data_IF_939044993502
#
_entry.id   IF_939044993502
#
_cell.length_a   1.000
_cell.length_b   1.000
_cell.length_c   1.000
_cell.angle_alpha   90.00
_cell.angle_beta   90.00
_cell.angle_gamma   90.00
#
_symmetry.space_group_name_H-M   'P 1'
#
loop_
_entity.id
_entity.type
_entity.pdbx_description
1 polymer ?
#
# COMPACT_ATOMS: atom_id res chain seq x y z
N UNK A 1 -0.34 18.21 -0.91
CA UNK A 1 0.33 17.23 0.30
C UNK A 1 1.71 17.71 0.33
N UNK A 2 1.87 17.21 1.63
CA UNK A 2 3.57 17.76 2.10
C UNK A 2 3.93 16.47 2.77
N UNK A 3 5.52 15.94 2.35
CA UNK A 3 6.32 15.11 3.01
C UNK A 3 6.81 15.30 3.89
N UNK A 4 7.19 15.22 5.22
CA UNK A 4 8.20 15.99 6.49
C UNK A 4 8.81 14.40 6.46
N UNK A 5 9.97 14.09 6.49
CA UNK A 5 11.30 13.12 6.97
C UNK A 5 11.67 13.27 8.14
N UNK A 6 11.34 12.06 8.85
CA UNK A 6 12.07 11.82 10.10
C UNK A 6 13.59 12.38 10.03
N UNK A 7 13.77 12.98 11.24
CA UNK A 7 15.37 12.95 11.03
C UNK A 7 16.46 11.28 11.20
N UNK A 8 17.60 11.29 10.99
CA UNK A 8 18.04 10.16 11.01
C UNK A 8 17.87 9.55 12.42
N UNK A 9 18.26 10.34 13.07
CA UNK A 9 18.34 9.97 14.73
C UNK A 9 16.88 9.11 15.33
N UNK A 10 15.79 10.12 14.68
CA UNK A 10 14.32 9.64 14.59
C UNK A 10 14.04 8.09 14.33
N UNK A 11 14.15 8.01 12.73
CA UNK A 11 14.61 7.09 12.24
C UNK A 11 15.31 5.83 12.42
N UNK A 12 16.51 6.11 12.90
CA UNK A 12 17.07 5.49 13.73
C UNK A 12 16.80 4.57 14.88
N UNK A 13 16.06 5.30 15.93
CA UNK A 13 15.30 5.02 17.12
C UNK A 13 14.24 4.06 17.12
N UNK A 14 13.47 4.48 15.73
CA UNK A 14 11.96 4.20 15.26
C UNK A 14 12.59 2.25 15.15
N UNK A 15 13.91 2.23 13.94
CA UNK A 15 13.78 1.17 13.46
C UNK A 15 14.61 -0.07 14.49
N UNK A 16 14.46 1.12 15.70
CA UNK A 16 15.65 0.17 17.16
C UNK A 16 14.48 -0.63 17.81
N UNK A 17 13.41 0.52 17.89
CA UNK A 17 12.37 0.41 18.75
C UNK A 17 11.46 -1.11 18.10
N UNK A 18 11.55 -0.64 16.95
CA UNK A 18 10.29 -1.42 15.99
C UNK A 18 10.60 -3.14 15.54
N UNK A 19 12.08 -3.01 15.69
CA UNK A 19 13.14 -4.31 15.00
C UNK A 19 13.25 -4.92 16.14
N UNK A 20 12.30 -4.96 17.46
CA UNK A 20 12.36 -6.20 18.92
C UNK A 20 13.77 -6.21 19.40
N UNK A 21 14.51 -5.40 19.48
CA UNK A 21 15.59 -5.04 20.01
C UNK A 21 15.46 -4.70 21.83
N UNK A 22 16.28 -4.82 22.74
CA UNK A 22 16.08 -4.51 24.08
C UNK A 22 15.63 -3.03 24.31
N UNK A 23 14.20 -3.13 24.62
CA UNK A 23 13.59 -1.47 25.08
C UNK A 23 13.07 -1.88 26.37
N UNK A 24 12.88 -0.90 26.47
CA UNK A 24 11.82 -0.13 28.07
C UNK A 24 10.49 -0.05 28.11
N UNK A 25 9.70 0.09 28.50
CA UNK A 25 7.75 0.87 28.60
C UNK A 25 8.37 2.11 28.34
N UNK A 26 9.58 2.96 29.32
CA UNK A 26 9.82 4.15 28.80
C UNK A 26 10.58 4.90 27.91
N UNK A 27 11.00 3.89 27.10
CA UNK A 27 10.76 4.14 25.55
C UNK A 27 9.52 4.34 24.49
N UNK A 28 9.10 3.48 24.64
CA UNK A 28 7.90 3.73 24.22
C UNK A 28 7.06 4.57 24.72
N UNK A 29 6.74 5.04 25.75
CA UNK A 29 5.96 5.94 26.29
C UNK A 29 6.97 7.31 25.40
N UNK A 30 8.11 7.61 25.69
CA UNK A 30 8.78 8.59 25.18
C UNK A 30 8.73 8.94 23.20
N UNK A 31 8.97 7.67 22.53
CA UNK A 31 8.56 7.65 21.60
C UNK A 31 7.14 8.09 21.15
N UNK A 32 5.94 7.33 21.84
CA UNK A 32 5.16 8.04 21.18
C UNK A 32 4.36 9.24 21.43
N UNK A 33 4.98 10.72 22.54
CA UNK A 33 4.87 11.37 22.78
C UNK A 33 5.37 12.37 21.55
N UNK A 34 6.80 12.05 21.43
CA UNK A 34 7.90 12.43 20.39
C UNK A 34 7.28 12.56 19.14
N UNK A 35 6.71 11.26 18.53
CA UNK A 35 6.00 11.42 17.22
C UNK A 35 5.01 12.33 17.75
N UNK A 36 4.04 12.26 18.53
CA UNK A 36 2.58 13.03 19.05
C UNK A 36 2.82 14.82 18.23
N UNK A 37 4.21 14.83 18.95
CA UNK A 37 5.01 16.18 18.45
C UNK A 37 5.46 16.44 16.97
N UNK A 38 6.53 15.55 16.47
CA UNK A 38 6.61 15.78 15.01
C UNK A 38 5.34 15.63 14.40
N UNK A 39 4.02 14.74 14.68
CA UNK A 39 2.85 15.13 13.29
C UNK A 39 2.44 16.48 13.55
N UNK A 40 2.51 17.14 15.15
CA UNK A 40 2.11 18.43 15.32
C UNK A 40 2.98 19.67 14.11
N UNK A 41 4.30 19.13 13.94
CA UNK A 41 5.10 19.97 12.85
C UNK A 41 5.09 20.08 11.99
N UNK A 42 4.50 18.95 11.49
CA UNK A 42 4.75 18.52 10.20
C UNK A 42 3.05 19.03 9.51
N UNK A 43 1.93 19.10 10.80
CA UNK A 43 0.69 19.73 10.43
C UNK A 43 0.70 20.78 10.15
N UNK A 44 1.42 21.83 11.08
CA UNK A 44 2.01 23.39 11.04
C UNK A 44 2.19 23.69 10.25
N UNK A 45 3.58 22.90 9.51
CA UNK A 45 4.18 23.19 7.98
C UNK A 45 3.09 23.21 6.78
N UNK A 46 2.26 21.89 7.25
CA UNK A 46 1.28 21.94 5.87
C UNK A 46 0.32 23.41 5.81
N UNK A 47 -0.18 23.19 7.25
CA UNK A 47 -0.76 24.93 7.58
C UNK A 47 -0.26 26.03 6.54
N UNK A 48 0.71 26.23 7.21
CA UNK A 48 1.86 27.52 6.67
C UNK A 48 2.11 27.76 5.09
N UNK A 49 2.25 26.08 4.26
CA UNK A 49 2.20 26.29 3.61
C UNK A 49 0.88 26.46 2.57
N UNK A 50 -0.39 25.97 3.26
CA UNK A 50 -1.41 26.45 2.39
C UNK A 50 -1.93 28.07 2.79
N UNK A 51 -1.15 28.31 3.70
CA UNK A 51 -2.12 29.27 3.93
C UNK A 51 -3.83 29.16 5.20
N UNK A 52 -3.48 28.01 5.52
CA UNK A 52 -4.55 27.12 6.30
C UNK A 52 -4.60 27.84 7.77
N UNK A 53 -5.61 27.94 8.60
CA UNK A 53 -5.14 28.40 10.16
C UNK A 53 -5.17 27.48 10.87
N UNK A 54 -4.67 27.21 11.99
CA UNK A 54 -5.27 25.67 12.65
C UNK A 54 -6.21 25.70 13.29
N UNK A 55 -7.26 26.73 13.59
CA UNK A 55 -8.14 26.82 13.90
C UNK A 55 -9.64 26.79 12.77
N UNK A 56 -8.99 26.51 11.18
CA UNK A 56 -9.73 26.37 10.19
C UNK A 56 -9.55 24.68 10.28
N UNK A 57 -9.19 23.99 11.27
CA UNK A 57 -8.66 22.49 10.89
C UNK A 57 -10.22 22.13 12.06
N UNK A 58 -11.21 21.19 11.09
CA UNK A 58 -11.96 20.77 11.86
C UNK A 58 -12.16 19.42 12.30
N UNK A 59 -10.93 18.36 12.24
CA UNK A 59 -10.70 17.26 12.35
C UNK A 59 -9.04 16.83 12.27
N UNK A 60 -8.55 15.78 13.11
CA UNK A 60 -7.13 14.94 12.08
C UNK A 60 -7.54 13.41 12.10
N UNK A 61 -7.28 12.96 11.25
CA UNK A 61 -6.93 11.83 11.07
C UNK A 61 -5.46 11.08 11.30
N UNK A 62 -4.88 10.58 12.42
CA UNK A 62 -3.43 10.10 12.75
C UNK A 62 -3.24 8.77 12.47
N UNK A 63 -2.64 8.04 11.62
CA UNK A 63 -2.51 6.67 11.61
C UNK A 63 -1.54 6.40 12.40
N UNK A 64 -0.31 7.28 13.05
CA UNK A 64 0.62 6.89 14.05
C UNK A 64 1.82 6.37 12.90
N UNK A 65 2.64 5.77 13.74
CA UNK A 65 3.88 4.66 12.83
C UNK A 65 3.72 3.60 14.01
N UNK A 66 4.07 2.25 13.05
CA UNK A 66 3.26 1.23 13.35
C UNK A 66 5.06 0.34 14.37
N UNK A 67 4.74 -0.02 15.41
CA UNK A 67 6.25 -0.51 16.00
C UNK A 67 5.74 -2.08 15.72
N UNK A 68 4.47 -2.27 15.88
CA UNK A 68 4.69 -3.81 15.82
C UNK A 68 2.99 -4.28 15.33
N UNK A 69 2.77 -5.29 14.73
CA UNK A 69 1.58 -5.96 14.48
C UNK A 69 1.67 -7.44 14.24
N UNK A 70 0.91 -7.76 14.58
CA UNK A 70 0.38 -9.77 15.16
C UNK A 70 -0.96 -10.07 14.21
N UNK A 71 -1.07 -10.03 13.02
CA UNK A 71 -2.25 -9.72 12.64
C UNK A 71 -2.87 -11.41 12.33
N UNK A 72 -2.02 -12.33 12.65
CA UNK A 72 -2.60 -14.21 13.38
C UNK A 72 -2.54 -13.93 14.83
N UNK A 73 -3.54 -15.09 14.93
CA UNK A 73 -3.41 -15.50 16.59
C UNK A 73 -2.43 -15.88 16.64
N UNK A 74 -1.40 -15.64 18.18
CA UNK A 74 -0.41 -15.71 18.91
C UNK A 74 -1.15 -16.29 20.24
N UNK A 75 -0.22 -17.37 20.98
CA UNK A 75 -0.44 -17.56 22.52
C UNK A 75 0.17 -17.17 23.13
N UNK A 76 -0.37 -15.97 24.07
CA UNK A 76 0.64 -15.59 25.37
C UNK A 76 -0.06 -15.44 26.44
N UNK A 77 0.61 -15.89 27.52
CA UNK A 77 0.11 -16.17 28.80
C UNK A 77 -1.26 -16.93 29.21
N UNK A 78 -1.43 -18.15 27.94
CA UNK A 78 -2.72 -19.12 27.72
C UNK A 78 -3.76 -18.75 26.81
N UNK A 79 -3.86 -17.01 26.59
CA UNK A 79 -5.06 -16.24 25.75
C UNK A 79 -4.23 -16.20 24.33
N UNK A 80 -5.02 -16.77 23.00
CA UNK A 80 -5.10 -16.64 21.79
C UNK A 80 -5.78 -15.41 21.33
N UNK A 81 -4.92 -13.99 21.11
CA UNK A 81 -5.56 -13.28 20.02
C UNK A 81 -4.76 -12.53 19.30
N UNK A 82 -5.00 -11.39 18.37
CA UNK A 82 -4.60 -10.64 17.59
C UNK A 82 -4.03 -9.70 18.08
N UNK A 83 -3.16 -9.23 17.91
CA UNK A 83 -2.82 -7.41 18.30
C UNK A 83 -1.69 -6.42 17.61
N UNK A 84 -1.81 -5.61 17.55
CA UNK A 84 -1.48 -4.05 16.45
C UNK A 84 -0.98 -2.66 17.88
N UNK A 85 -0.03 -2.48 17.61
CA UNK A 85 1.05 -1.61 17.95
C UNK A 85 1.35 -0.30 17.07
N UNK A 86 0.50 1.10 17.21
CA UNK A 86 0.63 2.25 16.39
C UNK A 86 1.61 3.45 17.85
N UNK A 87 2.44 3.94 17.15
CA UNK A 87 2.56 5.22 18.38
C UNK A 87 2.47 6.58 17.44
N UNK A 88 2.25 7.66 17.85
CA UNK A 88 2.05 9.18 17.69
C UNK A 88 0.99 9.55 18.40
N UNK A 89 0.92 10.13 19.65
CA UNK A 89 -0.19 10.26 21.09
C UNK A 89 -1.17 11.38 20.22
N UNK A 90 -2.25 10.73 20.13
CA UNK A 90 -3.62 11.88 19.55
C UNK A 90 -3.63 12.92 19.90
N UNK A 91 -3.62 13.21 21.56
CA UNK A 91 -4.38 13.91 22.48
C UNK A 91 -2.94 15.15 22.34
N UNK A 92 -1.88 14.58 21.92
CA UNK A 92 -0.75 16.03 21.33
C UNK A 92 -1.60 16.49 20.48
N UNK A 93 -1.73 15.99 19.40
CA UNK A 93 -2.30 16.63 18.04
C UNK A 93 -3.50 17.52 18.75
N UNK A 94 -4.91 16.83 19.34
CA UNK A 94 -5.98 17.33 19.91
C UNK A 94 -5.12 18.82 20.47
N UNK A 95 -4.72 18.99 21.29
CA UNK A 95 -4.24 19.75 22.16
C UNK A 95 -3.33 20.99 21.61
N UNK A 96 -2.83 20.62 20.34
CA UNK A 96 -1.93 21.55 19.52
C UNK A 96 -3.33 22.10 18.82
N UNK A 97 -3.68 21.77 17.80
CA UNK A 97 -4.56 22.22 17.22
C UNK A 97 -6.20 22.30 17.31
N UNK A 98 -6.34 22.25 18.36
CA UNK A 98 -7.88 22.54 19.41
C UNK A 98 -9.11 21.90 18.11
N UNK A 99 -9.02 20.44 17.74
CA UNK A 99 -9.97 19.91 17.24
C UNK A 99 -9.84 18.39 17.23
N UNK A 100 -10.91 17.94 17.54
CA UNK A 100 -10.83 16.42 17.49
C UNK A 100 -10.07 15.53 16.19
N UNK A 101 -9.41 14.99 17.10
CA UNK A 101 -8.54 13.87 16.46
C UNK A 101 -8.71 12.22 16.54
N UNK A 102 -8.79 11.72 15.37
CA UNK A 102 -8.82 9.82 15.40
C UNK A 102 -7.70 9.46 14.83
N UNK A 103 -7.51 8.43 16.14
CA UNK A 103 -5.70 7.45 15.92
C UNK A 103 -6.33 6.50 16.08
N UNK A 104 -4.94 5.31 16.10
CA UNK A 104 -5.74 3.84 16.61
C UNK A 104 -6.55 2.85 15.41
N UNK A 105 -6.88 3.29 14.42
CA UNK A 105 -7.46 2.72 13.44
C UNK A 105 -7.71 1.22 13.03
N UNK A 106 -6.39 0.31 13.45
CA UNK A 106 -6.28 -0.79 13.43
C UNK A 106 -6.82 -1.30 14.50
N UNK A 107 -7.05 -1.17 15.60
CA UNK A 107 -7.41 -2.12 16.63
C UNK A 107 -8.68 -2.68 16.92
N UNK A 108 -9.45 -1.38 16.27
CA UNK A 108 -11.02 -1.97 16.73
C UNK A 108 -11.44 -3.31 15.14
N UNK A 109 -10.56 -3.11 14.22
CA UNK A 109 -10.67 -4.38 13.03
C UNK A 109 -9.95 -5.44 13.70
N UNK A 110 -8.84 -5.45 14.34
CA UNK A 110 -7.76 -6.87 15.27
C UNK A 110 -8.99 -6.89 16.29
N UNK A 111 -9.80 -6.08 16.67
CA UNK A 111 -10.95 -7.16 18.00
C UNK A 111 -11.87 -7.66 17.61
N UNK A 112 -12.52 -6.68 16.13
CA UNK A 112 -13.53 -8.20 15.80
C UNK A 112 -12.73 -9.01 14.54
N UNK A 113 -11.85 -9.90 15.13
CA UNK A 113 -10.75 -10.84 14.10
C UNK A 113 -10.54 -10.32 12.54
N UNK A 114 -10.77 -9.07 12.51
CA UNK A 114 -9.43 -8.44 11.59
C UNK A 114 -8.34 -8.96 11.12
N UNK A 115 -7.81 -8.85 10.40
CA UNK A 115 -6.17 -8.61 9.73
C UNK A 115 -5.46 -7.12 10.34
N UNK A 116 -6.88 -6.28 11.03
CA UNK A 116 -6.05 -4.80 11.10
C UNK A 116 -5.53 -3.68 9.42
N UNK A 117 -5.57 -5.23 8.23
CA UNK A 117 -5.02 -4.24 7.30
C UNK A 117 -5.93 -5.32 6.22
N UNK A 118 -5.61 -4.60 4.88
CA UNK A 118 -5.38 -3.47 4.71
C UNK A 118 -7.05 -2.75 5.08
N UNK A 119 -6.33 -0.99 5.47
CA UNK A 119 -7.50 0.15 5.62
C UNK A 119 -7.66 1.02 4.50
N UNK A 120 -7.44 1.03 3.36
CA UNK A 120 -7.31 2.22 2.33
C UNK A 120 -8.85 1.38 1.33
N UNK A 121 -8.92 0.41 1.28
CA UNK A 121 -10.03 -0.20 0.66
C UNK A 121 -11.52 0.74 1.23
N UNK A 122 -12.11 1.00 2.06
CA UNK A 122 -12.83 1.30 2.19
C UNK A 122 -12.76 2.78 1.56
N UNK A 123 -11.48 3.84 1.81
CA UNK A 123 -11.56 5.18 1.22
C UNK A 123 -11.95 5.13 -0.23
N UNK A 124 -11.20 3.71 -0.64
CA UNK A 124 -11.04 3.67 -2.33
C UNK A 124 -12.45 3.56 -2.62
N UNK A 125 -13.25 2.86 -1.98
CA UNK A 125 -14.70 2.21 -2.52
C UNK A 125 -15.53 3.32 -2.52
N UNK A 126 -15.20 4.73 -1.24
CA UNK A 126 -16.03 5.66 -1.26
C UNK A 126 -15.86 6.82 -2.57
N UNK A 127 -14.27 7.12 -3.12
CA UNK A 127 -14.16 7.74 -3.72
C UNK A 127 -13.92 7.33 -5.36
N UNK A 128 -13.80 6.31 -5.89
CA UNK A 128 -13.61 5.47 -7.17
C UNK A 128 -15.20 4.74 -7.80
N UNK A 129 -15.77 4.03 -6.04
CA UNK A 129 -17.62 3.38 -6.99
C UNK A 129 -17.88 4.32 -7.90
N UNK A 130 -18.24 3.72 -8.56
CA UNK A 130 -19.19 3.98 -9.73
C UNK A 130 -20.57 3.14 -10.00
N UNK A 131 -21.59 3.59 -10.33
CA UNK A 131 -23.12 3.27 -10.40
C UNK A 131 -22.94 2.27 -11.90
N UNK A 132 -22.33 2.87 -13.14
CA UNK A 132 -22.26 1.94 -14.28
C UNK A 132 -20.89 1.11 -14.92
N UNK A 133 -19.90 1.51 -14.37
CA UNK A 133 -18.62 1.63 -14.63
C UNK A 133 -17.79 0.34 -13.59
N UNK A 134 -17.33 -0.78 -13.86
CA UNK A 134 -16.48 -1.55 -13.00
C UNK A 134 -15.05 -1.16 -12.72
N UNK A 135 -14.80 -0.89 -11.73
CA UNK A 135 -13.30 -0.12 -11.88
C UNK A 135 -12.66 -0.65 -11.38
N UNK A 136 -11.57 -1.16 -11.45
CA UNK A 136 -10.26 -2.00 -11.03
C UNK A 136 -8.98 -0.48 -10.06
N UNK A 137 -8.48 -1.17 -8.92
CA UNK A 137 -7.64 0.26 -8.55
C UNK A 137 -6.33 -1.03 -8.06
N UNK A 138 -5.00 -0.56 -8.60
CA UNK A 138 -4.21 -1.43 -8.84
C UNK A 138 -2.82 -0.52 -7.94
N UNK A 139 -2.60 -0.96 -7.04
CA UNK A 139 -1.83 -0.37 -6.39
C UNK A 139 -0.54 -1.09 -6.35
N UNK A 140 0.41 -0.13 -6.82
CA UNK A 140 1.78 -0.73 -7.19
C UNK A 140 3.24 -0.21 -6.29
N UNK A 141 2.99 -1.18 -5.26
CA UNK A 141 4.23 -0.94 -4.30
C UNK A 141 5.11 -2.14 -5.01
N UNK A 142 6.33 -2.31 -3.52
CA UNK A 142 6.88 -3.25 -3.90
C UNK A 142 6.42 -4.77 -4.40
N UNK A 143 5.02 -5.12 -3.37
CA UNK A 143 3.93 -6.06 -4.44
C UNK A 143 2.84 -5.25 -4.95
N UNK A 144 2.42 -5.87 -6.19
CA UNK A 144 1.09 -5.40 -6.62
C UNK A 144 -0.19 -5.57 -5.84
N UNK A 145 -0.84 -5.34 -5.28
CA UNK A 145 -2.41 -5.54 -4.82
C UNK A 145 -3.64 -4.60 -6.02
N UNK A 146 -4.81 -5.29 -5.98
CA UNK A 146 -5.60 -4.81 -6.51
C UNK A 146 -6.74 -5.04 -5.59
N UNK A 147 -7.88 -3.85 -5.88
CA UNK A 147 -9.22 -4.00 -5.24
C UNK A 147 -10.52 -3.71 -6.52
N UNK A 148 -11.07 -4.72 -6.55
CA UNK A 148 -12.15 -4.61 -7.63
C UNK A 148 -13.23 -4.00 -7.37
N UNK A 149 -14.18 -3.03 -7.96
CA UNK A 149 -15.17 -2.61 -7.56
C UNK A 149 -16.02 -2.44 -8.52
N UNK A 150 -17.42 -3.30 -8.36
CA UNK A 150 -18.06 -3.77 -9.58
C UNK A 150 -19.02 -2.47 -9.20
N UNK A 151 -20.02 -2.28 -10.62
CA UNK A 151 -20.82 -1.54 -11.27
C UNK A 151 -22.34 -1.21 -9.94
N UNK A 152 -22.56 -0.13 -9.23
CA UNK A 152 -23.51 -0.03 -8.16
C UNK A 152 -23.27 -1.02 -6.89
N UNK A 153 -22.07 -1.60 -6.62
CA UNK A 153 -21.29 -2.48 -5.45
C UNK A 153 -21.69 -1.71 -4.33
N UNK A 154 -21.84 -2.71 -3.27
CA UNK A 154 -21.52 -2.16 -1.78
C UNK A 154 -20.82 -2.32 -1.10
N UNK A 155 -20.31 -2.13 -0.27
CA UNK A 155 -18.93 -2.42 0.60
C UNK A 155 -18.84 -3.66 0.73
N UNK A 156 -19.66 -4.20 1.40
CA UNK A 156 -19.55 -6.43 1.14
C UNK A 156 -19.04 -6.77 -0.04
N UNK A 157 -19.30 -6.21 -0.82
CA UNK A 157 -19.16 -6.73 -2.50
C UNK A 157 -17.68 -6.67 -2.78
N UNK A 158 -17.08 -5.87 -1.99
CA UNK A 158 -14.98 -5.41 -2.67
C UNK A 158 -14.88 -6.46 -1.75
N UNK A 159 -13.76 -6.24 -3.31
CA UNK A 159 -12.75 -7.59 -2.80
C UNK A 159 -11.22 -6.79 -3.46
N UNK A 160 -10.34 -7.79 -2.39
CA UNK A 160 -8.53 -7.47 -3.35
C UNK A 160 -8.12 -8.52 -2.71
N UNK A 161 -6.84 -8.39 -3.51
CA UNK A 161 -6.00 -9.57 -3.26
C UNK A 161 -4.55 -8.72 -4.24
N UNK A 162 -3.80 -9.40 -3.54
CA UNK A 162 -2.15 -9.28 -4.54
C UNK A 162 -2.38 -10.22 -5.86
N UNK A 163 -1.88 -9.25 -6.82
CA UNK A 163 -1.86 -9.40 -7.87
C UNK A 163 -0.16 -10.24 -8.06
N UNK A 164 0.45 -10.15 -7.65
CA UNK A 164 2.20 -10.61 -7.51
C UNK A 164 3.47 -9.23 -7.47
N UNK A 165 4.29 -9.51 -7.75
CA UNK A 165 5.67 -8.56 -7.43
C UNK A 165 4.88 -7.35 -8.73
N UNK A 166 5.16 -6.22 -7.15
CA UNK A 166 5.25 -4.83 -8.06
C UNK A 166 6.57 -4.33 -8.59
N UNK A 167 7.09 -3.43 -7.44
CA UNK A 167 8.41 -2.21 -8.13
C UNK A 167 9.45 -4.05 -7.65
N UNK A 168 9.06 -4.52 -6.80
CA UNK A 168 10.61 -5.38 -5.61
C UNK A 168 11.00 -6.44 -6.91
N UNK A 169 10.81 -7.32 -8.04
CA UNK A 169 12.08 -7.95 -8.75
C UNK A 169 12.17 -6.73 -9.55
N UNK A 170 11.62 -5.66 -10.42
CA UNK A 170 12.21 -4.68 -11.28
C UNK A 170 13.65 -4.11 -10.70
N UNK A 171 13.58 -3.49 -8.76
CA UNK A 171 14.34 -2.85 -8.56
C UNK A 171 15.04 -3.91 -8.03
N UNK A 172 15.16 -5.00 -7.22
CA UNK A 172 16.10 -6.00 -7.24
C UNK A 172 16.78 -6.15 -8.58
N UNK A 173 16.80 -6.59 -9.93
CA UNK A 173 17.13 -6.70 -10.96
C UNK A 173 17.65 -5.40 -11.40
N UNK A 174 17.46 -4.37 -11.16
CA UNK A 174 18.15 -3.29 -11.89
C UNK A 174 19.72 -3.06 -10.68
N UNK A 175 18.84 -2.95 -10.09
CA UNK A 175 20.53 -3.01 -8.81
C UNK A 175 21.44 -4.16 -8.94
N UNK A 176 20.82 -5.50 -9.05
CA UNK A 176 22.14 -6.23 -10.22
C UNK A 176 22.86 -5.82 -10.80
N UNK A 177 21.88 -5.28 -11.64
CA UNK A 177 22.53 -4.98 -13.38
C UNK A 177 23.28 -3.57 -13.26
N UNK A 178 23.30 -2.67 -12.09
CA UNK A 178 24.02 -1.43 -12.18
C UNK A 178 25.07 -1.75 -11.11
N UNK A 179 25.19 -3.27 -10.41
CA UNK A 179 26.42 -3.23 -9.11
C UNK A 179 26.55 -2.50 -8.07
N UNK A 180 24.76 -2.38 -7.66
CA UNK A 180 23.96 -1.48 -6.77
C UNK A 180 24.56 0.23 -6.78
N UNK A 181 24.75 0.88 -8.06
CA UNK A 181 25.00 2.13 -8.11
C UNK A 181 23.67 2.42 -8.00
N UNK A 182 21.92 1.88 -8.40
CA UNK A 182 21.05 2.84 -8.85
C UNK A 182 20.19 1.58 -7.89
N UNK A 183 19.13 1.68 -7.66
CA UNK A 183 18.18 1.08 -6.37
C UNK A 183 16.85 0.85 -7.15
N UNK A 184 16.40 1.63 -8.44
CA UNK A 184 15.35 1.43 -9.06
C UNK A 184 15.05 2.22 -10.65
N UNK A 185 14.92 1.53 -11.56
CA UNK A 185 14.65 2.46 -12.43
C UNK A 185 14.03 3.59 -12.99
N UNK A 186 14.47 4.78 -12.67
CA UNK A 186 13.81 5.95 -12.92
C UNK A 186 12.72 5.96 -14.29
N UNK A 187 11.31 6.32 -13.69
CA UNK A 187 10.60 5.82 -14.83
C UNK A 187 10.34 5.13 -16.14
N UNK A 188 10.65 4.21 -15.64
CA UNK A 188 11.03 2.85 -16.22
C UNK A 188 12.00 3.06 -17.95
N UNK A 189 12.88 4.15 -17.43
CA UNK A 189 13.60 4.36 -19.00
C UNK A 189 14.79 3.83 -19.30
N UNK A 190 15.52 2.31 -18.23
CA UNK A 190 16.26 1.94 -19.02
C UNK A 190 15.75 0.20 -19.74
N UNK A 191 14.32 0.11 -18.69
CA UNK A 191 13.29 -0.81 -19.51
C UNK A 191 13.02 -0.48 -20.82
N UNK A 192 12.64 0.61 -21.02
CA UNK A 192 12.16 1.55 -22.65
C UNK A 192 12.73 1.23 -23.94
N UNK A 193 13.87 0.88 -23.56
CA UNK A 193 15.25 0.72 -24.32
C UNK A 193 15.58 -1.34 -24.60
N UNK A 194 14.96 -1.73 -24.34
CA UNK A 194 15.10 -2.93 -24.40
C UNK A 194 13.75 -3.80 -24.87
N UNK A 195 13.44 -4.78 -25.61
CA UNK A 195 12.57 -6.03 -26.11
C UNK A 195 11.94 -7.14 -24.60
N UNK A 196 11.10 -7.16 -24.94
CA UNK A 196 10.46 -8.70 -24.40
C UNK A 196 11.09 -9.84 -24.70
N UNK A 197 11.91 -10.27 -23.32
CA UNK A 197 12.33 -12.29 -24.29
C UNK A 197 11.36 -12.38 -23.84
N UNK A 198 10.49 -13.30 -24.64
CA UNK A 198 9.20 -14.27 -24.42
C UNK A 198 9.52 -15.39 -23.69
N UNK A 199 10.34 -15.55 -23.89
CA UNK A 199 11.12 -17.45 -22.85
C UNK A 199 11.19 -17.17 -21.78
N UNK A 200 11.37 -16.15 -21.05
CA UNK A 200 11.40 -15.69 -20.15
C UNK A 200 10.64 -15.34 -19.56
N UNK A 201 10.08 -14.37 -19.95
CA UNK A 201 8.46 -14.25 -19.86
C UNK A 201 7.24 -15.38 -19.07
N UNK A 202 7.31 -16.20 -20.28
CA UNK A 202 6.59 -17.36 -20.14
C UNK A 202 6.94 -18.25 -18.64
N UNK A 203 8.07 -18.66 -18.50
CA UNK A 203 9.00 -18.92 -17.75
C UNK A 203 8.40 -17.96 -16.15
N UNK A 204 8.45 -17.19 -16.72
CA UNK A 204 7.77 -16.20 -15.37
C UNK A 204 6.31 -16.22 -14.78
N UNK A 205 5.34 -16.50 -16.00
CA UNK A 205 4.06 -16.63 -15.91
C UNK A 205 3.32 -18.33 -15.83
N UNK A 206 4.46 -18.81 -15.54
CA UNK A 206 4.27 -20.11 -14.79
C UNK A 206 4.39 -20.05 -13.11
N UNK A 207 4.53 -18.89 -12.75
CA UNK A 207 4.36 -18.96 -11.27
C UNK A 207 3.31 -19.49 -10.86
N UNK A 208 3.86 -20.13 -9.58
CA UNK A 208 2.89 -21.01 -9.19
C UNK A 208 1.77 -20.32 -8.20
N UNK A 209 2.34 -19.11 -7.89
CA UNK A 209 1.66 -17.95 -7.07
C UNK A 209 0.46 -17.34 -8.18
N UNK A 210 0.13 -17.35 -9.10
CA UNK A 210 -0.54 -16.95 -10.01
C UNK A 210 -2.37 -17.21 -9.82
N UNK A 211 -1.98 -18.71 -9.94
CA UNK A 211 -2.82 -20.12 -10.29
C UNK A 211 -3.97 -19.74 -8.78
N UNK A 212 -3.22 -19.27 -7.39
CA UNK A 212 -3.84 -19.07 -6.25
C UNK A 212 -4.96 -18.35 -6.48
N UNK A 213 -5.87 -19.04 -5.98
CA UNK A 213 -7.14 -18.42 -5.67
C UNK A 213 -7.54 -17.42 -4.80
N UNK A 214 -8.17 -16.04 -4.98
CA UNK A 214 -8.38 -15.43 -3.79
C UNK A 214 -9.20 -15.77 -2.86
N UNK A 215 -9.26 -14.87 -1.45
CA UNK A 215 -8.01 -14.16 -0.98
C UNK A 215 -6.61 -14.96 -1.32
N UNK A 216 -5.92 -13.97 -1.40
CA UNK A 216 -4.36 -14.44 -1.45
C UNK A 216 -3.33 -13.01 -1.39
N UNK A 217 -2.50 -13.29 -0.57
CA UNK A 217 -1.34 -12.64 -0.03
C UNK A 217 0.06 -12.87 -0.58
N UNK A 218 0.78 -12.25 -0.62
CA UNK A 218 2.49 -12.17 -1.07
C UNK A 218 3.58 -11.24 -0.47
N UNK A 219 4.66 -11.59 -0.59
CA UNK A 219 5.95 -11.00 0.01
C UNK A 219 7.25 -10.91 -0.37
N UNK A 220 7.93 -10.34 0.06
CA UNK A 220 9.52 -10.59 0.20
C UNK A 220 10.12 -12.08 0.52
N UNK A 221 9.41 -12.76 1.06
CA UNK A 221 9.15 -14.23 1.35
C UNK A 221 9.18 -15.37 0.41
N UNK A 222 8.58 -14.33 -0.53
CA UNK A 222 8.36 -15.15 -2.06
C UNK A 222 9.21 -14.42 -3.47
N UNK A 223 8.93 -13.48 -3.45
CA UNK A 223 9.49 -12.79 -4.63
C UNK A 223 10.81 -12.23 -4.10
N UNK A 224 11.37 -12.23 -3.04
CA UNK A 224 13.03 -12.35 -2.59
C UNK A 224 14.10 -12.54 -3.37
N UNK A 225 15.51 -12.39 -2.90
CA UNK A 225 16.39 -12.69 -3.28
C UNK A 225 16.44 -14.23 -4.48
N UNK A 226 16.10 -15.60 -3.68
CA UNK A 226 16.45 -16.20 -4.55
C UNK A 226 15.06 -16.21 -5.67
N UNK A 227 14.08 -15.25 -5.84
CA UNK A 227 13.59 -15.46 -6.94
C UNK A 227 14.02 -14.82 -7.57
N UNK A 228 14.69 -13.56 -7.76
CA UNK A 228 15.42 -12.42 -8.79
C UNK A 228 16.87 -13.80 -8.77
N UNK A 229 17.58 -14.05 -7.86
CA UNK A 229 18.66 -14.94 -9.05
C UNK A 229 18.52 -15.71 -9.84
N UNK A 230 17.20 -16.62 -9.87
CA UNK A 230 16.61 -17.30 -10.63
C UNK A 230 16.25 -16.77 -11.96
N UNK A 231 16.04 -15.47 -11.93
CA UNK A 231 16.01 -14.84 -13.14
C UNK A 231 17.27 -14.06 -13.73
N UNK A 232 17.88 -13.35 -12.99
CA UNK A 232 19.47 -13.64 -13.13
C UNK A 232 20.49 -14.82 -14.07
N UNK A 233 20.49 -15.65 -13.35
CA UNK A 233 20.75 -16.81 -13.89
C UNK A 233 20.64 -17.32 -14.79
N UNK A 234 18.97 -17.07 -15.22
CA UNK A 234 18.70 -17.12 -16.40
C UNK A 234 18.81 -16.47 -17.73
N UNK A 235 18.83 -15.32 -17.78
CA UNK A 235 19.35 -14.15 -18.10
C UNK A 235 21.25 -14.19 -18.80
N UNK A 236 21.95 -14.86 -17.81
CA UNK A 236 23.14 -14.99 -17.92
C UNK A 236 23.01 -16.24 -18.81
N UNK A 237 22.80 -17.49 -18.89
CA UNK A 237 23.00 -18.66 -19.70
C UNK A 237 21.90 -18.28 -20.67
N UNK A 238 21.44 -17.43 -21.45
CA UNK A 238 20.74 -16.77 -22.82
C UNK A 238 21.25 -15.92 -22.82
N UNK A 239 22.38 -15.07 -22.79
CA UNK A 239 22.61 -14.40 -23.12
C UNK A 239 21.61 -12.78 -23.16
N UNK A 240 20.72 -12.32 -22.11
CA UNK A 240 19.88 -11.80 -22.42
C UNK A 240 20.18 -10.12 -21.86
N UNK A 241 20.29 -9.48 -22.60
CA UNK A 241 20.90 -7.65 -22.70
C UNK A 241 20.40 -7.32 -20.99
N UNK A 242 20.91 -6.27 -20.52
CA UNK A 242 20.11 -5.51 -19.35
C UNK A 242 19.09 -4.71 -19.48
N UNK A 243 18.94 -4.51 -20.43
CA UNK A 243 17.86 -3.47 -20.98
C UNK A 243 16.56 -4.18 -21.27
N UNK A 244 16.90 -5.77 -22.14
CA UNK A 244 15.97 -6.62 -22.61
C UNK A 244 15.30 -7.53 -21.10
N UNK A 245 16.28 -7.76 -20.53
CA UNK A 245 15.69 -8.56 -19.02
C UNK A 245 15.19 -7.17 -17.97
N UNK A 246 15.34 -5.68 -18.19
CA UNK A 246 14.60 -4.92 -17.64
C UNK A 246 13.14 -4.53 -18.23
N UNK A 247 13.02 -4.69 -19.27
CA UNK A 247 12.03 -4.82 -20.45
C UNK A 247 11.13 -6.11 -19.55
N UNK A 248 11.44 -7.40 -19.83
CA UNK A 248 10.77 -8.73 -19.44
C UNK A 248 10.50 -8.52 -17.99
N UNK A 249 11.04 -8.01 -17.44
CA UNK A 249 10.84 -8.30 -15.43
C UNK A 249 9.14 -7.07 -15.63
N UNK A 250 9.25 -6.35 -16.29
CA UNK A 250 8.70 -5.07 -16.10
C UNK A 250 7.13 -5.40 -17.03
N UNK A 251 7.68 -6.43 -17.93
CA UNK A 251 6.20 -6.51 -18.59
C UNK A 251 5.67 -7.72 -17.72
N UNK A 252 6.13 -8.57 -17.10
CA UNK A 252 6.09 -9.94 -16.44
C UNK A 252 4.88 -9.03 -14.84
N UNK A 253 5.67 -8.16 -14.47
CA UNK A 253 4.57 -6.96 -13.56
C UNK A 253 3.01 -6.77 -14.28
N UNK A 254 3.03 -6.44 -15.17
CA UNK A 254 2.01 -6.01 -16.62
C UNK A 254 1.13 -7.48 -16.50
N UNK A 255 1.95 -8.38 -16.74
CA UNK A 255 0.84 -9.80 -17.36
C UNK A 255 0.68 -10.46 -15.63
N UNK A 256 1.24 -10.11 -14.81
CA UNK A 256 0.48 -10.68 -13.24
C UNK A 256 -0.76 -10.04 -12.90
N UNK A 257 -0.98 -8.24 -13.34
CA UNK A 257 -1.71 -7.35 -13.18
C UNK A 257 -3.13 -8.34 -14.23
N UNK A 258 -3.11 -8.51 -15.56
CA UNK A 258 -3.70 -9.01 -16.51
C UNK A 258 -3.79 -10.20 -16.41
N UNK A 259 -3.46 -11.31 -15.42
CA UNK A 259 -3.80 -12.55 -15.52
C UNK A 259 -4.98 -12.36 -14.14
N UNK A 260 -4.33 -11.09 -13.37
CA UNK A 260 -5.58 -11.49 -12.08
C UNK A 260 -6.75 -11.01 -12.31
N UNK A 261 -6.60 -9.91 -13.30
CA UNK A 261 -8.13 -9.38 -13.93
C UNK A 261 -8.87 -10.77 -14.99
N UNK A 262 -8.16 -11.11 -15.69
CA UNK A 262 -9.07 -12.24 -16.52
C UNK A 262 -9.13 -13.73 -16.03
N UNK A 263 -8.45 -13.82 -14.37
CA UNK A 263 -9.00 -15.40 -13.43
C UNK A 263 -10.04 -14.66 -12.37
N UNK A 264 -10.06 -13.47 -12.04
CA UNK A 264 -10.35 -13.72 -11.09
C UNK A 264 -11.95 -12.56 -10.77
N UNK A 265 -11.55 -11.60 -12.04
CA UNK A 265 -12.78 -10.76 -11.93
C UNK A 265 -14.14 -10.93 -12.37
N UNK A 266 -15.29 -10.94 -11.37
CA UNK A 266 -16.38 -11.48 -12.29
C UNK A 266 -16.39 -11.07 -13.64
N UNK A 267 -16.39 -9.47 -14.01
CA UNK A 267 -16.15 -9.15 -15.16
C UNK A 267 -15.02 -7.86 -15.72
N UNK A 268 -14.56 -7.88 -16.90
CA UNK A 268 -13.54 -7.07 -17.13
C UNK A 268 -13.79 -5.62 -16.78
N UNK A 269 -12.71 -5.03 -16.34
CA UNK A 269 -13.09 -3.47 -15.57
C UNK A 269 -12.90 -2.73 -16.78
N UNK A 270 -13.64 -1.62 -16.55
CA UNK A 270 -14.17 -0.53 -18.03
C UNK A 270 -13.03 0.31 -17.30
N UNK A 271 -12.42 0.30 -16.39
CA UNK A 271 -11.21 1.43 -16.15
C UNK A 271 -10.14 0.59 -14.72
N UNK A 272 -9.10 1.02 -14.97
CA UNK A 272 -8.07 0.94 -14.35
C UNK A 272 -7.57 1.81 -13.59
N UNK A 273 -7.14 1.90 -12.50
CA UNK A 273 -6.45 3.35 -11.66
C UNK A 273 -5.24 2.35 -11.01
N UNK A 274 -4.12 3.30 -11.72
CA UNK A 274 -2.94 2.69 -11.28
C UNK A 274 -2.34 4.16 -10.10
N UNK A 275 -2.00 3.11 -8.92
CA UNK A 275 -1.14 3.99 -8.00
C UNK A 275 -0.33 3.38 -6.89
N UNK A 276 0.33 4.24 -6.30
CA UNK A 276 1.61 3.98 -5.34
C UNK A 276 2.97 3.92 -6.60
N UNK A 277 3.99 3.78 -6.16
CA UNK A 277 5.73 4.18 -6.18
C UNK A 277 5.64 3.61 -8.17
N UNK A 278 4.95 2.47 -8.24
CA UNK A 278 4.28 2.42 -10.21
C UNK A 278 4.31 2.88 -10.68
N UNK A 279 3.00 3.41 -10.54
CA UNK A 279 2.40 4.66 -11.51
C UNK A 279 3.80 5.66 -11.94
N UNK A 280 4.21 5.77 -11.14
CA UNK A 280 5.70 7.04 -12.22
C UNK A 280 6.40 6.30 -13.11
N UNK A 281 6.19 4.92 -13.43
CA UNK A 281 7.19 4.04 -14.13
C UNK A 281 6.57 3.95 -15.14
N UNK A 282 6.72 5.09 -16.52
CA UNK A 282 5.79 5.57 -17.46
C UNK A 282 5.39 3.48 -18.51
N UNK A 283 6.89 3.24 -18.25
CA UNK A 283 6.87 1.95 -19.09
C UNK A 283 6.25 0.45 -18.93
N UNK A 284 6.07 0.94 -17.21
CA UNK A 284 4.65 -0.33 -16.61
C UNK A 284 3.37 0.54 -16.87
N UNK A 285 2.81 1.22 -16.87
CA UNK A 285 1.58 1.94 -17.08
C UNK A 285 1.57 2.07 -18.76
N UNK A 286 2.42 1.90 -19.40
CA UNK A 286 2.39 1.51 -20.80
C UNK A 286 2.30 0.00 -21.62
N UNK A 287 2.91 -0.78 -20.64
CA UNK A 287 2.48 -2.33 -20.74
C UNK A 287 1.64 -2.79 -20.16
N UNK A 288 1.10 -2.13 -19.21
CA UNK A 288 -0.45 -2.41 -18.38
C UNK A 288 -1.41 -2.21 -19.49
N UNK A 289 -1.29 -1.18 -20.10
CA UNK A 289 -2.03 -0.15 -21.25
C UNK A 289 -2.55 -1.42 -22.10
N UNK A 290 -1.58 -1.85 -22.66
CA UNK A 290 -0.89 -3.07 -23.86
C UNK A 290 -2.09 -4.31 -23.45
N UNK A 291 -1.53 -4.47 -22.31
CA UNK A 291 -1.97 -6.13 -21.66
C UNK A 291 -3.71 -5.55 -21.58
N UNK A 292 -4.16 -4.54 -20.96
CA UNK A 292 -5.40 -4.56 -21.15
C UNK A 292 -6.24 -3.80 -22.24
N UNK A 293 -5.93 -3.84 -23.05
CA UNK A 293 -6.50 -2.85 -24.04
C UNK A 293 -8.03 -2.22 -24.29
N UNK A 294 -9.09 -3.22 -23.97
CA UNK A 294 -10.43 -3.09 -23.64
C UNK A 294 -10.78 -2.13 -21.85
N UNK A 295 -9.46 -2.32 -21.51
CA UNK A 295 -10.08 -1.32 -19.90
C UNK A 295 -8.92 -0.04 -20.21
N UNK A 296 -9.78 1.10 -19.98
CA UNK A 296 -9.23 2.45 -19.95
C UNK A 296 -8.03 2.40 -18.63
N UNK A 297 -7.20 2.45 -19.06
CA UNK A 297 -5.85 2.59 -17.78
C UNK A 297 -5.39 3.84 -17.47
N UNK A 298 -5.52 4.51 -16.72
CA UNK A 298 -5.24 5.88 -16.01
C UNK A 298 -4.47 5.60 -14.43
N UNK A 299 -3.56 6.81 -14.05
CA UNK A 299 -2.79 7.05 -13.07
C UNK A 299 -3.90 7.76 -11.77
N UNK A 300 -3.42 7.46 -10.80
CA UNK A 300 -4.01 8.47 -9.79
C UNK A 300 -4.14 10.02 -10.43
N UNK A 301 -2.85 10.53 -10.94
CA UNK A 301 -2.29 12.28 -11.70
C UNK A 301 -3.35 12.53 -12.23
N UNK A 302 -3.41 11.39 -13.50
CA UNK A 302 -4.22 11.36 -14.49
C UNK A 302 -6.09 12.05 -14.23
N UNK A 303 -6.12 11.72 -13.13
CA UNK A 303 -7.34 12.10 -12.32
C UNK A 303 -7.52 13.12 -11.28
N UNK A 304 -6.23 13.74 -11.36
CA UNK A 304 -5.78 15.02 -10.44
C UNK A 304 -5.57 14.80 -8.87
N UNK A 305 -5.79 13.24 -8.67
CA UNK A 305 -5.18 12.85 -7.25
C UNK A 305 -3.65 12.81 -6.99
N UNK A 306 -2.44 13.45 -6.37
CA UNK A 306 -1.47 12.66 -5.55
C UNK A 306 -1.31 11.45 -5.20
N UNK A 307 -0.36 10.18 -5.89
CA UNK A 307 -0.51 8.92 -5.49
C UNK A 307 -0.03 8.98 -4.22
N UNK A 308 1.31 9.82 -3.63
CA UNK A 308 1.41 10.32 -2.26
C UNK A 308 0.57 10.53 -1.40
N UNK A 309 -0.44 11.25 -1.43
CA UNK A 309 -1.40 11.75 -0.83
C UNK A 309 -2.72 10.68 -0.39
N UNK A 310 -2.15 9.54 -1.36
CA UNK A 310 -3.44 8.84 -0.99
C UNK A 310 -4.28 8.00 0.62
N UNK A 311 -2.65 7.71 1.09
CA UNK A 311 -2.85 7.71 2.22
C UNK A 311 -3.15 8.28 3.60
N UNK A 312 -2.59 9.42 3.28
CA UNK A 312 -3.16 10.80 3.72
C UNK A 312 -4.67 11.13 3.68
N UNK A 313 -5.09 10.77 2.83
CA UNK A 313 -6.81 10.99 2.07
C UNK A 313 -7.35 9.71 2.89
N UNK A 314 -7.15 8.58 2.80
CA UNK A 314 -7.50 7.64 3.10
C UNK A 314 -7.76 7.80 4.51
N UNK A 315 -6.86 8.08 5.59
CA UNK A 315 -7.13 8.21 6.88
C UNK A 315 -7.88 9.42 7.43
N UNK A 316 -7.97 10.85 6.29
CA UNK A 316 -9.13 11.74 6.34
C UNK A 316 -10.10 11.14 6.36
N UNK A 317 -10.27 10.24 5.56
CA UNK A 317 -11.79 10.02 5.34
C UNK A 317 -12.16 8.91 6.35
N UNK A 318 -11.29 7.81 6.53
CA UNK A 318 -11.53 6.92 7.52
C UNK A 318 -12.64 7.84 9.10
N UNK A 319 -11.28 8.87 9.68
CA UNK A 319 -11.52 9.76 10.85
C UNK A 319 -12.63 10.34 10.59
N UNK A 320 -13.50 10.97 9.53
CA UNK A 320 -14.46 11.96 9.05
C UNK A 320 -15.72 10.51 9.24
N UNK A 321 -15.49 9.22 9.25
CA UNK A 321 -16.61 8.29 9.52
C UNK A 321 -16.56 7.92 10.43
N UNK A 322 -15.33 7.92 11.41
CA UNK A 322 -15.17 7.79 13.08
C UNK A 322 -16.49 8.69 13.38
N UNK A 323 -16.12 9.96 13.12
CA UNK A 323 -16.66 11.32 14.13
C UNK A 323 -18.23 11.11 13.86
N UNK A 324 -18.81 10.15 12.81
CA UNK A 324 -20.36 10.02 12.38
C UNK A 324 -20.65 8.90 12.68
N UNK A 325 -20.18 7.63 13.90
CA UNK A 325 -20.41 6.88 13.85
C UNK A 325 -20.17 5.55 12.55
N UNK A 326 -19.99 5.99 11.31
CA UNK A 326 -20.28 5.36 10.30
C UNK A 326 -18.99 4.09 10.08
N UNK A 327 -19.48 2.44 10.13
CA UNK A 327 -18.41 1.30 10.09
C UNK A 327 -17.68 1.55 8.39
N UNK A 328 -16.39 2.03 9.05
CA UNK A 328 -15.07 2.29 8.23
C UNK A 328 -14.37 1.03 8.07
N UNK A 329 -14.17 -0.27 8.25
CA UNK A 329 -14.04 -1.28 8.00
C UNK A 329 -14.24 -1.71 6.83
N UNK A 330 -13.32 -2.89 5.89
CA UNK A 330 -14.42 -3.86 4.79
C UNK A 330 -13.74 -4.85 5.17
N UNK A 331 -14.70 -5.58 5.91
CA UNK A 331 -14.70 -7.25 6.50
C UNK A 331 -13.74 -8.05 5.04
N UNK A 332 -15.23 -8.59 4.12
CA UNK A 332 -14.55 -8.87 3.41
C UNK A 332 -13.18 -9.27 2.18
N UNK A 333 -12.09 -7.61 2.86
CA UNK A 333 -10.67 -7.48 2.81
C UNK A 333 -10.19 -7.89 3.45
N UNK A 334 -10.08 -7.23 5.21
CA UNK A 334 -9.62 -7.69 6.43
C UNK A 334 -9.81 -9.08 6.92
N UNK A 335 -11.10 -9.91 6.98
CA UNK A 335 -11.28 -10.60 7.40
C UNK A 335 -12.20 -10.61 8.82
N UNK A 336 -12.41 -9.34 9.04
CA UNK A 336 -13.27 -8.99 10.27
C UNK A 336 -14.50 -9.24 10.50
N UNK A 337 -14.41 -10.07 11.65
CA UNK A 337 -16.35 -11.16 11.60
C UNK A 337 -17.32 -10.04 11.50
N UNK A 338 -17.17 -8.74 11.28
CA UNK A 338 -17.92 -7.93 11.42
C UNK A 338 -17.79 -6.27 10.88
N UNK A 339 -18.84 -5.69 10.61
CA UNK A 339 -18.56 -4.20 10.08
C UNK A 339 -18.33 -3.07 11.65
N UNK A 340 -16.95 -2.59 11.77
CA UNK A 340 -16.88 -1.65 13.23
C UNK A 340 -16.58 -0.23 12.40
N UNK A 341 -16.70 1.12 14.09
CA UNK A 341 -16.15 2.08 13.43
C UNK A 341 -14.65 2.01 14.46
N UNK A 342 -13.56 1.97 13.46
CA UNK A 342 -12.43 2.29 13.75
C UNK A 342 -12.20 3.27 13.85
N UNK A 343 -11.10 3.27 15.19
CA UNK A 343 -10.39 4.79 15.68
C UNK A 343 -10.65 5.12 16.94
N UNK A 344 -10.01 5.35 17.45
CA UNK A 344 -10.42 6.15 19.17
C UNK A 344 -10.15 7.65 19.11
N UNK A 345 -11.31 8.57 19.53
CA UNK A 345 -11.24 10.41 19.62
C UNK A 345 -10.54 10.29 20.56
N UNK A 346 -9.98 11.59 20.26
CA UNK A 346 -9.09 12.56 21.14
C UNK A 346 -9.56 13.99 21.22
N UNK A 347 -10.27 14.07 22.10
CA UNK A 347 -10.76 16.19 22.26
C UNK A 347 -10.20 16.76 23.50
#
# INVERSE_FOLDING_TARGET
FRFVPFSDEVRAEILRLAGGGPASAADFCRMNFLLGELFCEAGETLCAQTGTKLSDIDLIGSHGQTFWHIPLPETYLGHSFRSTFQLGEGSVLAQRFGCPVVSDFRVRDVAADGLGAPLVPYSEFLIYRSETECVALQNIGGIGNITCLLPACRLEDVFAFDTGPGNMVMDAVYTELTGGEKTFDEGGAYAAGGKVHEKLLEMLMQDAYLSRKPPKTTGREYYGPDFVKKIMDYARRENISGQDLMATVTDYTAQTIRYSVEHYFPRKPDKLIIGGGGSMNKTLVQAVAKALPECRVLTNEDLGYDSNAKEAVAFAVLANETIFAGCNNVPTVTGAKNPVVMGKISL
#
